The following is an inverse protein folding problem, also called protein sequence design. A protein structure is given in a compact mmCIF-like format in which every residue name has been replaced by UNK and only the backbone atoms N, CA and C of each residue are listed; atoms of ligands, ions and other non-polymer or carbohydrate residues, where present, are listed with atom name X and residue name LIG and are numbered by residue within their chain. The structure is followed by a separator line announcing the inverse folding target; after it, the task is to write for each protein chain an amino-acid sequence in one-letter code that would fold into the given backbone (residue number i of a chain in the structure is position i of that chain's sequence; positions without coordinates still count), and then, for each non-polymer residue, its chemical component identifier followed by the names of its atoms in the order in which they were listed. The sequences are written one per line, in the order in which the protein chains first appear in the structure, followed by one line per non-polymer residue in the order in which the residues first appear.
data_IF_018257572227
#
_entry.id   IF_018257572227
#
_cell.length_a   1.000
_cell.length_b   1.000
_cell.length_c   1.000
_cell.angle_alpha   90.00
_cell.angle_beta   90.00
_cell.angle_gamma   90.00
#
_symmetry.space_group_name_H-M   'P 1'
#
loop_
_entity.id
_entity.type
_entity.pdbx_description
1 polymer ?
#
# COMPACT_ATOMS: atom_id res chain seq x y z
N UNK A 1 -15.02 -1.66 11.81
CA UNK A 1 -13.95 -0.63 11.26
C UNK A 1 -12.49 -1.15 10.58
N UNK A 2 -11.99 -0.20 9.89
CA UNK A 2 -11.32 -0.35 8.85
C UNK A 2 -10.24 -0.53 9.71
N UNK A 3 -9.15 -1.50 9.40
CA UNK A 3 -7.36 -1.45 10.39
C UNK A 3 -6.67 -0.86 9.11
N UNK A 4 -7.11 -0.53 8.05
CA UNK A 4 -6.48 -0.06 7.06
C UNK A 4 -5.84 1.62 7.08
N UNK A 5 -5.03 2.34 7.74
CA UNK A 5 -4.87 3.32 7.73
C UNK A 5 -4.62 4.23 6.84
N UNK A 6 -5.29 4.99 6.34
CA UNK A 6 -4.64 6.35 5.24
C UNK A 6 -3.88 7.25 5.49
N UNK A 7 -3.03 7.06 4.42
CA UNK A 7 -1.64 8.09 4.63
C UNK A 7 -2.25 9.72 3.92
N UNK A 8 -2.50 10.27 4.57
CA UNK A 8 -2.94 11.97 3.47
C UNK A 8 -2.21 12.71 3.29
N UNK A 9 -0.69 12.51 3.30
CA UNK A 9 -0.15 13.56 2.61
C UNK A 9 1.50 12.93 3.16
N UNK A 10 2.37 13.70 2.12
CA UNK A 10 3.59 13.69 2.45
C UNK A 10 4.13 13.18 4.21
N UNK A 11 3.88 14.13 4.91
CA UNK A 11 4.55 14.12 6.15
C UNK A 11 3.97 12.91 6.89
N UNK A 12 2.38 12.76 6.70
CA UNK A 12 1.66 11.76 7.55
C UNK A 12 2.60 10.01 6.99
N UNK A 13 2.98 10.18 5.49
CA UNK A 13 3.44 8.75 5.27
C UNK A 13 4.85 8.79 5.96
N UNK A 14 5.78 9.39 5.96
CA UNK A 14 6.82 9.95 6.66
C UNK A 14 6.72 9.18 8.15
N UNK A 15 5.75 10.00 8.72
CA UNK A 15 5.18 9.58 10.28
C UNK A 15 4.75 7.93 10.48
N UNK A 16 3.99 8.06 9.24
CA UNK A 16 3.37 6.29 9.71
C UNK A 16 3.73 5.12 8.80
N UNK A 17 4.32 5.41 7.57
CA UNK A 17 5.54 4.39 6.99
C UNK A 17 6.74 4.20 7.28
N UNK A 18 7.63 5.76 6.98
CA UNK A 18 9.13 5.05 7.77
C UNK A 18 9.52 5.34 8.73
N UNK A 19 8.96 6.03 9.32
CA UNK A 19 9.22 5.83 10.97
C UNK A 19 8.58 4.83 12.02
N UNK A 20 7.94 3.93 11.39
CA UNK A 20 6.91 3.58 11.89
C UNK A 20 8.19 1.91 12.11
N UNK A 21 8.06 1.61 13.22
CA UNK A 21 8.89 0.31 14.64
C UNK A 21 8.98 -1.04 13.74
N UNK A 22 7.70 -1.23 12.79
CA UNK A 22 7.23 -2.40 12.70
C UNK A 22 7.09 -2.81 11.10
N UNK A 23 6.85 -3.52 10.52
CA UNK A 23 6.34 -3.77 8.99
C UNK A 23 5.22 -2.86 8.57
N UNK A 24 5.30 -2.13 7.59
CA UNK A 24 3.91 -1.64 6.90
C UNK A 24 3.89 -2.04 5.66
N UNK A 25 2.50 -2.38 5.21
CA UNK A 25 2.10 -2.71 3.81
C UNK A 25 1.61 -1.30 3.13
N UNK A 26 1.62 -0.93 2.59
CA UNK A 26 1.29 0.12 1.42
C UNK A 26 0.94 0.12 0.73
N UNK A 27 -0.49 0.09 0.48
CA UNK A 27 -1.15 -0.13 -0.76
C UNK A 27 -1.57 1.25 -1.80
N UNK A 28 -0.81 1.60 -2.95
CA UNK A 28 -1.45 2.55 -3.85
C UNK A 28 -2.08 2.16 -4.40
N UNK A 29 -3.35 3.20 -4.60
CA UNK A 29 -4.36 3.00 -5.05
C UNK A 29 -5.18 4.04 -5.47
N UNK A 30 -6.34 4.35 -6.21
CA UNK A 30 -6.91 6.09 -6.66
C UNK A 30 -8.39 5.45 -6.73
N UNK A 31 -9.30 6.38 -7.00
CA UNK A 31 -10.79 6.35 -6.69
C UNK A 31 -11.49 5.61 -7.83
N UNK A 32 -10.33 6.35 -9.22
CA UNK A 32 -11.25 5.71 -10.18
C UNK A 32 -10.54 4.20 -11.05
N UNK A 33 -9.68 3.64 -9.98
CA UNK A 33 -8.71 2.22 -10.43
C UNK A 33 -9.83 1.46 -9.75
N UNK A 34 -10.76 0.30 -11.19
CA UNK A 34 -11.21 -0.32 -10.79
C UNK A 34 -10.97 -1.78 -10.24
N UNK A 35 -9.57 -2.10 -10.80
CA UNK A 35 -8.97 -3.19 -9.79
C UNK A 35 -8.51 -3.15 -8.13
N UNK A 36 -7.69 -1.58 -8.12
CA UNK A 36 -7.56 -1.01 -6.47
C UNK A 36 -9.11 -0.83 -5.61
N UNK A 37 -10.17 -1.10 -6.43
CA UNK A 37 -11.36 -1.32 -5.63
C UNK A 37 -11.67 -3.18 -5.24
N UNK A 38 -11.38 -3.52 -6.40
CA UNK A 38 -11.36 -5.34 -6.26
C UNK A 38 -10.30 -5.41 -5.05
N UNK A 39 -9.42 -4.87 -4.72
CA UNK A 39 -8.16 -5.77 -4.10
C UNK A 39 -9.00 -4.97 -2.62
N UNK A 40 -9.20 -3.57 -2.63
CA UNK A 40 -9.58 -3.34 -1.63
C UNK A 40 -9.99 -4.55 -0.42
N UNK A 41 -11.21 -5.40 -0.21
CA UNK A 41 -11.26 -6.03 0.84
C UNK A 41 -10.20 -6.94 0.82
N UNK A 42 -9.48 -7.36 0.27
CA UNK A 42 -8.46 -8.37 0.48
C UNK A 42 -6.72 -7.92 1.45
N UNK A 43 -7.17 -6.30 1.07
CA UNK A 43 -6.32 -5.39 2.00
C UNK A 43 -6.57 -5.40 2.96
N UNK A 44 -7.76 -4.98 3.73
CA UNK A 44 -9.03 -4.96 4.44
C UNK A 44 -8.49 -6.36 5.63
N UNK A 45 -9.05 -7.15 4.82
CA UNK A 45 -8.79 -8.88 5.60
C UNK A 45 -7.25 -9.13 6.07
N UNK A 46 -6.41 -8.57 5.09
CA UNK A 46 -4.88 -8.74 5.30
C UNK A 46 -4.50 -7.74 6.56
N UNK A 47 -5.55 -7.13 6.83
CA UNK A 47 -5.01 -5.83 7.73
C UNK A 47 -5.64 -6.42 8.70
N UNK A 48 -6.73 -6.94 9.15
CA UNK A 48 -7.16 -7.11 10.52
C UNK A 48 -6.38 -8.71 10.79
N UNK A 49 -5.54 -9.68 9.58
CA UNK A 49 -5.76 -10.91 9.78
C UNK A 49 -3.95 -10.89 10.54
N UNK A 50 -3.59 -9.58 10.22
CA UNK A 50 -1.85 -9.57 10.38
C UNK A 50 -1.86 -8.11 11.26
N UNK A 51 -2.85 -8.13 12.04
CA UNK A 51 -2.38 -6.41 12.71
C UNK A 51 -1.92 -6.38 13.77
N UNK A 52 -1.25 -7.74 14.63
CA UNK A 52 -0.38 -7.77 15.82
C UNK A 52 1.14 -7.95 15.05
N UNK A 53 1.72 -8.23 13.78
CA UNK A 53 2.20 -8.34 12.77
C UNK A 53 3.30 -7.33 11.78
N UNK A 54 1.91 -6.75 11.26
CA UNK A 54 2.44 -5.16 10.46
C UNK A 54 1.35 -4.18 10.50
N UNK A 55 1.91 -3.03 10.21
CA UNK A 55 0.52 -2.10 9.85
C UNK A 55 0.19 -2.09 8.14
N UNK A 56 -1.60 -1.52 7.85
CA UNK A 56 -1.12 -1.75 6.59
C UNK A 56 -1.70 -0.60 6.38
N UNK A 57 -1.60 -0.09 5.10
CA UNK A 57 -1.59 1.53 5.27
C UNK A 57 -2.51 1.89 3.64
N UNK A 58 -3.01 2.67 3.09
CA UNK A 58 -3.17 3.15 1.80
C UNK A 58 -3.31 4.28 1.45
N UNK A 59 -2.94 4.87 0.55
CA UNK A 59 -2.34 6.00 0.07
C UNK A 59 -2.78 6.36 -1.57
N UNK A 60 -3.70 7.34 -1.33
CA UNK A 60 -4.06 7.59 -3.10
C UNK A 60 -3.08 8.08 -4.09
N UNK A 61 -2.59 7.73 -4.88
CA UNK A 61 -1.76 8.84 -5.51
C UNK A 61 -2.53 9.97 -6.63
N UNK A 62 -3.09 9.98 -6.79
CA UNK A 62 -3.75 11.20 -6.88
C UNK A 62 -3.52 12.38 -6.20
N UNK A 63 -4.05 12.05 -4.47
CA UNK A 63 -3.75 13.47 -3.43
C UNK A 63 -2.39 13.30 -3.47
N UNK A 64 -1.33 12.20 -3.25
CA UNK A 64 0.24 11.96 -2.91
C UNK A 64 0.86 12.14 -4.20
N UNK A 65 0.61 12.79 -5.34
CA UNK A 65 1.69 12.73 -6.94
C UNK A 65 3.07 12.61 -6.45
N UNK A 66 3.20 13.32 -4.94
CA UNK A 66 4.81 13.05 -5.21
C UNK A 66 5.54 12.18 -4.29
N UNK A 67 4.85 11.23 -3.67
CA UNK A 67 5.19 10.02 -2.82
C UNK A 67 5.10 9.22 -3.98
N UNK A 68 4.03 9.17 -4.91
CA UNK A 68 3.90 8.01 -5.71
C UNK A 68 5.09 8.16 -7.04
N UNK A 69 5.78 9.42 -7.26
CA UNK A 69 6.61 9.32 -8.29
C UNK A 69 7.96 9.16 -7.52
N UNK A 70 8.28 9.74 -6.06
CA UNK A 70 9.14 8.78 -5.43
C UNK A 70 9.70 7.27 -5.41
N UNK A 71 8.42 6.75 -5.78
CA UNK A 71 8.75 5.26 -5.47
C UNK A 71 8.40 5.14 -7.04
N UNK A 72 8.51 5.75 -7.63
CA UNK A 72 8.24 4.89 -9.42
C UNK A 72 7.02 4.38 -9.65
N UNK A 73 5.98 5.03 -9.30
CA UNK A 73 4.22 4.09 -9.32
C UNK A 73 3.89 4.59 -10.68
N UNK A 74 3.79 3.26 -11.56
CA UNK A 74 3.13 3.37 -12.24
C UNK A 74 1.89 3.30 -12.78
N UNK A 75 2.15 1.74 -11.95
CA UNK A 75 0.64 1.39 -12.42
C UNK A 75 0.18 1.60 -11.31
N UNK A 76 -1.67 1.24 -10.71
CA UNK A 76 -1.88 0.84 -9.76
C UNK A 76 -3.01 -0.51 -9.49
N UNK A 77 -3.15 -1.30 -8.83
CA UNK A 77 -2.87 -1.08 -7.59
C UNK A 77 -1.34 -1.74 -7.33
N UNK A 78 -0.48 -0.71 -6.47
CA UNK A 78 0.80 -0.82 -6.19
C UNK A 78 1.21 -1.35 -4.86
N UNK A 79 1.51 -2.56 -4.32
CA UNK A 79 1.45 -2.78 -2.50
C UNK A 79 3.36 -2.91 -2.74
N UNK A 80 4.05 -1.76 -1.66
CA UNK A 80 5.06 -2.10 -1.40
C UNK A 80 5.01 -2.41 0.35
N UNK A 81 6.07 -2.79 1.07
CA UNK A 81 6.35 -3.55 2.20
C UNK A 81 7.20 -2.24 2.45
N UNK A 82 7.58 -2.22 3.93
CA UNK A 82 8.14 -1.02 3.89
C UNK A 82 8.95 -1.94 5.75
N UNK A 83 10.20 -1.76 6.05
CA UNK A 83 10.49 -2.28 6.97
C UNK A 83 11.41 -1.43 7.97
N UNK A 84 11.56 -0.64 8.74
CA UNK A 84 12.34 0.05 9.37
C UNK A 84 12.85 1.55 8.15
N UNK A 85 11.69 1.93 7.95
CA UNK A 85 11.56 2.67 6.91
C UNK A 85 12.45 2.45 5.27
N UNK A 86 12.84 1.32 5.28
CA UNK A 86 13.39 0.79 3.72
C UNK A 86 12.57 -0.19 2.97
N UNK A 87 12.20 0.16 1.51
CA UNK A 87 11.46 -0.83 1.07
C UNK A 87 11.93 -1.91 1.02
N UNK A 88 11.47 -3.23 1.11
CA UNK A 88 11.66 -4.39 1.15
C UNK A 88 10.91 -5.30 0.29
N UNK A 89 10.07 -4.85 -0.32
CA UNK A 89 9.44 -5.67 -1.57
C UNK A 89 8.14 -4.95 -2.02
N UNK A 90 8.11 -5.16 -3.45
CA UNK A 90 6.85 -4.51 -4.25
C UNK A 90 6.30 -5.72 -4.95
N UNK A 91 4.60 -5.69 -5.16
CA UNK A 91 3.92 -6.34 -6.16
C UNK A 91 2.96 -5.08 -6.71
N UNK A 92 3.15 -5.77 -7.76
CA UNK A 92 2.07 -4.62 -9.05
C UNK A 92 0.82 -5.46 -8.86
N UNK A 93 -0.42 -4.69 -9.21
CA UNK A 93 -1.58 -5.07 -9.03
C UNK A 93 -1.96 -5.59 -10.33
N UNK A 94 -1.39 -7.12 -10.37
CA UNK A 94 -1.85 -8.34 -10.94
C UNK A 94 -1.53 -9.49 -10.20
N UNK A 95 -2.11 -9.23 -8.75
CA UNK A 95 -2.12 -10.07 -7.91
C UNK A 95 -3.38 -10.93 -7.73
N UNK A 96 -4.64 -10.34 -8.44
CA UNK A 96 -5.67 -11.22 -8.38
C UNK A 96 -5.46 -11.87 -9.65
N UNK A 97 -5.13 -12.13 -10.01
CA UNK A 97 -4.64 -13.19 -11.22
C UNK A 97 -3.23 -13.90 -11.78
N UNK A 98 -2.57 -14.89 -11.13
CA UNK A 98 -1.57 -15.17 -11.43
C UNK A 98 -1.18 -15.11 -12.76
N UNK A 99 -0.35 -14.29 -13.63
CA UNK A 99 -0.13 -14.34 -14.58
C UNK A 99 1.07 -15.75 -14.35
N UNK A 100 1.33 -16.77 -15.52
CA UNK A 100 2.14 -17.39 -15.19
C UNK A 100 3.61 -16.92 -15.95
N UNK A 101 4.06 -16.77 -14.97
CA UNK A 101 5.45 -16.46 -16.10
C UNK A 101 5.99 -17.41 -16.70
N UNK A 102 6.41 -16.62 -17.82
CA UNK A 102 7.04 -17.59 -18.99
C UNK A 102 8.00 -17.92 -18.34
#
# INVERSE_FOLDING_TARGET
MSKVTEVQNKEDFVNKVINSDRPVLVDFWAEWCGPCKQLAPLVEEAAEDFKDELTVCKIDVDANRETAAEYGIRSIPTLMIFDKGGLVGTEIGCLLYTSPSP
#
